data_IF_365161935467
#
_entry.id   IF_365161935467
#
_cell.length_a   1.000
_cell.length_b   1.000
_cell.length_c   1.000
_cell.angle_alpha   90.00
_cell.angle_beta   90.00
_cell.angle_gamma   90.00
#
_symmetry.space_group_name_H-M   'P 1'
#
loop_
_entity.id
_entity.type
_entity.pdbx_description
1 polymer ?
#
# COMPACT_ATOMS: atom_id res chain seq x y z
N UNK A 1 5.42 -59.45 -74.06
CA UNK A 1 6.76 -59.08 -74.01
C UNK A 1 6.42 -57.18 -74.67
N UNK A 2 6.25 -56.40 -74.14
CA UNK A 2 7.16 -55.85 -72.40
C UNK A 2 6.04 -54.86 -72.30
N UNK A 3 6.30 -54.22 -71.04
CA UNK A 3 5.86 -53.20 -70.40
C UNK A 3 7.59 -52.40 -70.50
N UNK A 4 7.64 -51.45 -69.76
CA UNK A 4 8.47 -50.60 -69.55
C UNK A 4 9.50 -49.37 -70.47
N UNK A 5 8.41 -48.56 -71.31
CA UNK A 5 9.51 -47.61 -71.28
C UNK A 5 9.28 -46.43 -69.98
N UNK A 6 9.90 -46.42 -69.07
CA UNK A 6 10.93 -45.98 -67.89
C UNK A 6 10.16 -44.13 -68.15
N UNK A 7 9.40 -43.56 -67.63
CA UNK A 7 9.76 -42.25 -67.19
C UNK A 7 11.03 -41.88 -66.75
N UNK A 8 11.64 -40.92 -67.70
CA UNK A 8 12.66 -40.18 -67.36
C UNK A 8 12.77 -39.80 -65.65
N UNK A 9 13.61 -40.30 -65.07
CA UNK A 9 14.38 -39.99 -63.33
C UNK A 9 14.92 -38.85 -64.06
N UNK A 10 13.70 -37.85 -63.61
CA UNK A 10 14.04 -36.61 -62.73
C UNK A 10 13.02 -36.53 -61.35
N UNK A 11 13.98 -37.64 -60.24
CA UNK A 11 13.66 -37.72 -58.74
C UNK A 11 14.09 -36.32 -58.59
N UNK A 12 13.29 -35.55 -58.57
CA UNK A 12 13.17 -34.34 -57.96
C UNK A 12 13.06 -34.65 -56.98
N UNK A 13 13.61 -34.39 -55.42
CA UNK A 13 13.16 -35.07 -54.12
C UNK A 13 11.95 -33.65 -53.86
N UNK A 14 10.61 -34.20 -54.54
CA UNK A 14 9.22 -33.16 -54.01
C UNK A 14 9.16 -33.64 -52.70
N UNK A 15 9.52 -34.11 -51.80
CA UNK A 15 9.33 -34.61 -50.59
C UNK A 15 10.17 -34.55 -49.84
N UNK A 16 10.91 -33.59 -49.31
CA UNK A 16 11.74 -34.08 -48.12
C UNK A 16 11.08 -34.26 -46.77
N UNK A 17 10.59 -35.24 -46.73
CA UNK A 17 9.43 -35.64 -45.45
C UNK A 17 9.74 -34.89 -44.50
N UNK A 18 11.45 -34.71 -43.85
CA UNK A 18 11.84 -34.76 -43.23
C UNK A 18 12.58 -33.24 -42.68
N UNK A 19 12.42 -32.30 -43.38
CA UNK A 19 12.81 -31.13 -43.18
C UNK A 19 11.62 -30.03 -43.13
N UNK A 20 10.11 -30.94 -43.29
CA UNK A 20 8.81 -29.99 -42.36
C UNK A 20 9.03 -30.09 -41.23
N UNK A 21 9.29 -30.94 -40.36
CA UNK A 21 9.44 -31.55 -39.11
C UNK A 21 10.58 -30.64 -38.52
N UNK A 22 11.85 -30.33 -39.11
CA UNK A 22 12.89 -29.93 -38.30
C UNK A 22 12.74 -28.40 -38.64
N UNK A 23 12.03 -27.78 -39.51
CA UNK A 23 11.49 -26.79 -39.98
C UNK A 23 10.60 -26.30 -38.99
N UNK A 24 9.26 -27.10 -38.79
CA UNK A 24 8.35 -26.87 -37.82
C UNK A 24 8.53 -26.78 -36.70
N UNK A 25 9.27 -27.74 -35.99
CA UNK A 25 10.21 -27.06 -34.65
C UNK A 25 11.04 -26.40 -34.43
N UNK A 26 12.04 -25.68 -35.20
CA UNK A 26 12.02 -24.60 -35.00
C UNK A 26 11.60 -23.51 -35.02
N UNK A 27 10.76 -23.07 -35.59
CA UNK A 27 9.43 -22.22 -36.03
C UNK A 27 8.27 -21.66 -34.59
N UNK A 28 7.90 -23.37 -33.82
CA UNK A 28 7.50 -23.34 -32.39
C UNK A 28 8.50 -22.91 -31.42
N UNK A 29 9.65 -23.31 -31.48
CA UNK A 29 10.55 -22.63 -30.50
C UNK A 29 10.87 -21.43 -30.61
N UNK A 30 11.20 -20.72 -31.85
CA UNK A 30 11.09 -19.44 -32.10
C UNK A 30 9.71 -18.63 -31.97
N UNK A 31 8.62 -19.08 -32.25
CA UNK A 31 7.31 -18.27 -31.32
C UNK A 31 6.69 -18.56 -29.92
N UNK A 32 7.63 -19.98 -29.63
CA UNK A 32 7.43 -19.89 -27.67
C UNK A 32 8.73 -18.95 -27.22
N UNK A 33 9.98 -18.77 -27.53
CA UNK A 33 10.54 -18.24 -27.20
C UNK A 33 10.17 -16.78 -27.01
N UNK A 34 9.95 -16.15 -28.15
CA UNK A 34 9.13 -14.94 -28.26
C UNK A 34 7.85 -14.54 -27.56
N UNK A 35 7.19 -15.53 -27.44
CA UNK A 35 5.88 -15.44 -26.27
C UNK A 35 6.09 -15.65 -25.11
N UNK A 36 7.37 -16.44 -24.30
CA UNK A 36 8.12 -15.90 -23.35
C UNK A 36 8.74 -14.89 -22.77
N UNK A 37 9.07 -14.02 -23.28
CA UNK A 37 9.87 -13.04 -23.69
C UNK A 37 8.43 -11.89 -23.57
N UNK A 38 7.40 -12.06 -24.55
CA UNK A 38 6.63 -10.82 -24.11
C UNK A 38 5.80 -11.21 -22.95
N UNK A 39 5.29 -12.73 -22.63
CA UNK A 39 4.87 -12.66 -21.08
C UNK A 39 5.26 -12.52 -20.41
N UNK A 40 6.89 -12.97 -20.11
CA UNK A 40 7.48 -12.13 -19.03
C UNK A 40 7.71 -10.57 -18.63
N UNK A 41 7.42 -9.55 -19.64
CA UNK A 41 7.36 -8.34 -19.94
C UNK A 41 5.74 -7.95 -19.00
N UNK A 42 4.76 -8.57 -19.28
CA UNK A 42 3.66 -8.36 -18.83
C UNK A 42 3.70 -8.97 -17.77
N UNK A 43 4.31 -9.90 -16.94
CA UNK A 43 4.17 -10.00 -15.97
C UNK A 43 5.14 -9.44 -15.14
N UNK A 44 6.30 -8.99 -15.68
CA UNK A 44 7.03 -7.83 -14.88
C UNK A 44 6.16 -6.46 -14.21
N UNK A 45 5.62 -6.29 -15.62
CA UNK A 45 4.80 -4.77 -15.19
C UNK A 45 3.82 -4.84 -14.49
N UNK A 46 3.00 -6.06 -14.31
CA UNK A 46 1.95 -6.43 -13.52
C UNK A 46 2.58 -6.73 -11.55
N UNK A 47 3.65 -7.42 -12.13
CA UNK A 47 4.31 -7.78 -10.74
C UNK A 47 4.70 -6.43 -10.16
N UNK A 48 5.09 -5.35 -11.01
CA UNK A 48 5.62 -4.10 -10.35
C UNK A 48 4.09 -2.96 -9.95
N UNK A 49 3.27 -2.92 -10.89
CA UNK A 49 2.35 -2.45 -10.44
C UNK A 49 1.67 -3.15 -8.99
N UNK A 50 1.25 -4.15 -8.95
CA UNK A 50 1.31 -4.86 -7.34
C UNK A 50 1.73 -4.66 -6.47
N UNK A 51 3.29 -5.02 -6.59
CA UNK A 51 3.80 -4.45 -5.68
C UNK A 51 4.21 -2.76 -4.97
N UNK A 52 3.65 -1.90 -5.98
CA UNK A 52 3.91 -0.72 -5.64
C UNK A 52 2.12 -0.38 -5.04
N UNK A 53 1.48 -0.86 -5.34
CA UNK A 53 0.13 -0.56 -4.75
C UNK A 53 0.30 -1.27 -3.25
N UNK A 54 0.58 -2.67 -2.87
CA UNK A 54 0.82 -2.95 -1.89
C UNK A 54 1.69 -2.18 -1.00
N UNK A 55 2.86 -1.47 -1.35
CA UNK A 55 3.72 -0.67 -0.31
C UNK A 55 2.59 0.79 -0.71
N UNK A 56 2.22 1.03 -1.36
CA UNK A 56 1.22 2.37 -1.04
C UNK A 56 0.04 1.99 0.12
N UNK A 57 -0.85 0.92 -0.21
CA UNK A 57 -1.79 0.48 1.14
C UNK A 57 -0.83 0.09 2.00
N UNK A 58 0.16 -0.88 2.35
CA UNK A 58 0.69 -1.21 3.61
C UNK A 58 1.34 0.27 4.42
N UNK A 59 1.50 1.54 4.16
CA UNK A 59 1.99 2.86 4.27
C UNK A 59 0.79 3.26 5.41
N UNK A 60 -0.23 3.68 4.03
CA UNK A 60 -2.01 4.26 4.58
C UNK A 60 -2.22 3.57 5.51
N UNK A 61 -2.57 2.01 5.61
CA UNK A 61 -2.94 1.25 6.49
C UNK A 61 -1.96 1.68 7.78
N UNK A 62 -0.93 1.43 8.15
CA UNK A 62 -0.17 1.18 8.96
C UNK A 62 0.10 2.81 9.68
N UNK A 63 -0.34 3.87 8.88
CA UNK A 63 -0.55 5.56 9.36
C UNK A 63 -1.96 5.64 9.89
N UNK A 64 -3.19 4.95 9.45
CA UNK A 64 -4.44 5.30 9.87
C UNK A 64 -4.67 4.46 11.27
N UNK A 65 -4.31 2.96 11.21
CA UNK A 65 -4.25 2.24 12.46
C UNK A 65 -3.46 2.72 13.43
N UNK A 66 -1.92 3.62 13.28
CA UNK A 66 -1.70 4.72 14.22
C UNK A 66 -2.48 5.30 14.70
N UNK A 67 -3.19 6.34 14.33
CA UNK A 67 -4.25 7.51 14.55
C UNK A 67 -5.96 6.69 14.82
N UNK A 68 -6.49 5.50 14.70
CA UNK A 68 -7.41 5.36 15.07
C UNK A 68 -7.89 4.03 16.03
N UNK A 69 -6.76 2.81 15.99
CA UNK A 69 -6.60 1.99 17.18
C UNK A 69 -6.89 2.69 18.46
N UNK A 70 -6.11 3.57 19.02
CA UNK A 70 -6.53 3.88 20.46
C UNK A 70 -8.10 4.65 20.93
N UNK A 71 -8.21 5.33 19.85
CA UNK A 71 -9.89 5.78 19.86
C UNK A 71 -10.73 5.09 19.60
N UNK A 72 -10.48 3.58 19.07
CA UNK A 72 -11.45 2.55 17.88
C UNK A 72 -11.61 2.26 19.92
N UNK A 73 -10.24 1.42 20.25
CA UNK A 73 -10.04 0.86 21.82
C UNK A 73 -10.99 1.93 22.97
N UNK A 74 -11.08 2.75 22.79
CA UNK A 74 -11.67 3.79 24.06
C UNK A 74 -13.05 3.44 23.75
N UNK A 75 -13.57 4.32 22.41
CA UNK A 75 -15.48 3.91 22.32
C UNK A 75 -15.92 2.73 22.40
N UNK A 76 -14.82 1.41 22.45
CA UNK A 76 -15.13 -0.18 22.56
C UNK A 76 -15.58 -0.17 24.04
N UNK A 77 -14.56 0.51 24.61
CA UNK A 77 -14.64 0.61 25.95
C UNK A 77 -15.63 1.04 26.70
N UNK A 78 -15.72 2.42 26.47
CA UNK A 78 -16.75 3.04 26.79
C UNK A 78 -18.28 2.53 26.71
N UNK A 79 -18.24 2.22 25.30
CA UNK A 79 -19.71 1.44 24.96
C UNK A 79 -19.91 0.36 25.96
N UNK A 80 -18.69 -0.34 26.06
CA UNK A 80 -18.81 -1.31 27.02
C UNK A 80 -19.39 -1.42 28.35
N UNK A 81 -18.80 -0.47 28.85
CA UNK A 81 -19.48 0.52 30.31
C UNK A 81 -20.60 1.18 30.42
N UNK A 82 -20.72 1.73 29.15
CA UNK A 82 -22.82 1.86 28.98
C UNK A 82 -23.69 1.05 29.11
N UNK A 83 -23.27 -0.09 28.37
CA UNK A 83 -23.86 -1.50 28.07
C UNK A 83 -24.27 -2.20 29.18
N UNK A 84 -22.87 -2.40 30.32
CA UNK A 84 -22.99 -2.92 31.29
C UNK A 84 -23.89 -2.24 32.51
N UNK A 85 -23.74 -0.94 32.30
CA UNK A 85 -24.77 0.09 33.53
C UNK A 85 -26.24 -0.18 33.36
N UNK A 86 -26.62 -0.25 32.15
CA UNK A 86 -27.96 -0.63 31.72
C UNK A 86 -28.25 -1.97 32.53
N UNK A 87 -27.10 -2.86 31.97
CA UNK A 87 -27.53 -4.38 32.47
C UNK A 87 -27.78 -4.37 33.83
N UNK A 88 -26.62 -3.65 34.83
CA UNK A 88 -26.85 -3.59 35.97
C UNK A 88 -27.66 -2.96 37.09
N UNK A 89 -28.27 -1.87 36.31
CA UNK A 89 -29.17 -0.82 36.60
C UNK A 89 -30.89 -0.36 35.37
N UNK A 90 -30.76 -1.15 35.54
CA UNK A 90 -32.32 -1.12 34.33
C UNK A 90 -33.47 -0.10 34.98
N UNK A 91 -33.34 -0.12 35.50
CA UNK A 91 -34.21 1.01 36.19
C UNK A 91 -34.13 2.23 36.75
N UNK A 92 -32.87 2.59 36.42
CA UNK A 92 -32.14 3.91 36.44
C UNK A 92 -31.29 4.43 35.01
N UNK A 93 -31.58 5.37 34.65
CA UNK A 93 -31.78 6.46 33.69
C UNK A 93 -29.94 6.25 33.61
N UNK A 94 -29.18 5.77 32.53
CA UNK A 94 -27.50 6.33 32.40
C UNK A 94 -27.02 7.18 32.39
N UNK A 95 -26.04 7.70 33.39
CA UNK A 95 -25.41 8.91 33.63
C UNK A 95 -24.78 9.92 32.49
N UNK A 96 -25.50 10.65 32.32
CA UNK A 96 -25.25 11.82 31.18
C UNK A 96 -23.60 11.81 31.51
N UNK A 97 -22.93 12.06 32.17
CA UNK A 97 -21.39 12.00 32.19
C UNK A 97 -20.73 11.15 31.40
N UNK A 98 -21.94 9.51 31.28
CA UNK A 98 -20.75 8.61 30.27
C UNK A 98 -21.76 8.95 28.82
N UNK A 99 -22.80 9.35 28.84
CA UNK A 99 -24.00 9.10 27.30
C UNK A 99 -22.99 10.50 26.56
N UNK A 100 -22.02 11.56 27.43
CA UNK A 100 -21.22 12.86 27.12
C UNK A 100 -19.99 12.27 26.67
N UNK A 101 -19.55 11.39 27.20
CA UNK A 101 -18.38 10.54 27.01
C UNK A 101 -18.21 10.07 25.77
N UNK A 102 -19.20 9.09 25.68
CA UNK A 102 -19.14 8.55 24.27
C UNK A 102 -19.57 9.22 23.12
N UNK A 103 -20.33 10.46 23.33
CA UNK A 103 -20.85 11.06 22.22
C UNK A 103 -19.11 11.88 21.98
N UNK A 104 -18.38 12.56 23.15
CA UNK A 104 -17.16 13.30 22.38
C UNK A 104 -16.17 11.93 22.18
N UNK A 105 -16.42 11.23 22.42
CA UNK A 105 -15.35 9.57 22.00
C UNK A 105 -15.70 9.60 20.15
N UNK A 106 -17.15 9.90 20.50
CA UNK A 106 -17.45 9.31 18.98
C UNK A 106 -16.90 10.53 17.86
N UNK A 107 -17.63 11.71 18.25
CA UNK A 107 -16.87 13.03 17.37
C UNK A 107 -15.47 13.21 17.45
N UNK A 108 -14.64 12.98 18.41
CA UNK A 108 -13.28 12.60 18.11
C UNK A 108 -13.03 11.44 16.97
N UNK A 109 -13.76 10.31 16.68
CA UNK A 109 -13.33 9.51 15.75
C UNK A 109 -13.61 9.81 14.87
N UNK A 110 -14.90 10.39 14.11
CA UNK A 110 -15.34 11.28 13.28
C UNK A 110 -14.49 12.10 12.86
N UNK A 111 -13.81 13.03 13.69
CA UNK A 111 -12.69 14.15 13.48
C UNK A 111 -11.59 13.45 12.67
N UNK A 112 -10.87 12.83 13.26
CA UNK A 112 -9.89 11.73 12.89
C UNK A 112 -9.98 11.26 11.29
N UNK A 113 -11.42 10.45 11.55
CA UNK A 113 -11.42 10.15 9.76
C UNK A 113 -11.61 10.62 9.03
N UNK A 114 -12.47 12.10 9.04
CA UNK A 114 -12.56 13.30 8.36
C UNK A 114 -11.34 14.18 7.92
N UNK A 115 -10.48 14.02 9.13
CA UNK A 115 -8.90 14.38 8.36
C UNK A 115 -8.07 13.65 7.20
N UNK A 116 -8.27 12.48 7.88
CA UNK A 116 -7.82 11.04 6.89
C UNK A 116 -8.24 11.16 5.30
N UNK A 117 -9.78 11.55 5.10
CA UNK A 117 -10.54 11.66 4.35
C UNK A 117 -10.19 12.61 3.64
N UNK A 118 -9.90 13.99 4.25
CA UNK A 118 -9.47 15.37 3.37
C UNK A 118 -7.94 15.12 2.82
N UNK A 119 -6.97 14.74 3.44
CA UNK A 119 -6.10 14.46 2.92
C UNK A 119 -5.21 13.43 1.79
N UNK A 120 -6.41 12.57 1.98
CA UNK A 120 -6.70 11.76 0.23
C UNK A 120 -7.34 11.97 -0.61
N UNK A 121 -8.65 13.21 -0.54
CA UNK A 121 -8.87 13.96 -1.42
C UNK A 121 -8.01 15.02 -1.54
N UNK A 122 -7.55 15.56 -1.04
CA UNK A 122 -6.23 17.00 -1.66
C UNK A 122 -4.91 16.02 -1.03
N UNK A 123 -4.35 15.34 -2.25
CA UNK A 123 -2.65 14.55 -1.45
C UNK A 123 -1.83 15.35 -1.67
N UNK A 124 -0.81 16.18 -0.82
CA UNK A 124 0.20 16.61 -1.37
C UNK A 124 0.84 16.73 -2.44
N UNK A 125 1.21 17.36 -3.23
CA UNK A 125 2.14 17.07 -4.51
C UNK A 125 3.21 15.99 -4.74
N UNK A 126 2.54 14.79 -5.30
CA UNK A 126 3.42 13.46 -5.44
C UNK A 126 4.18 13.78 -6.70
N UNK A 127 5.68 13.19 -6.61
CA UNK A 127 6.49 13.14 -7.96
C UNK A 127 5.73 12.55 -8.72
N UNK A 128 5.06 11.34 -8.29
CA UNK A 128 4.23 10.90 -9.53
C UNK A 128 3.17 11.47 -10.54
N UNK A 129 2.48 12.88 -9.75
CA UNK A 129 2.43 13.99 -10.49
C UNK A 129 2.66 14.99 -11.36
N UNK A 130 4.05 14.48 -11.25
CA UNK A 130 5.00 15.37 -11.97
C UNK A 130 5.39 14.23 -13.17
N UNK A 131 5.37 12.79 -12.75
CA UNK A 131 6.02 12.60 -14.00
C UNK A 131 4.53 12.07 -14.76
N UNK A 132 3.17 12.49 -14.95
CA UNK A 132 2.31 12.33 -15.86
C UNK A 132 2.20 13.49 -16.89
N UNK A 133 3.03 14.92 -16.76
CA UNK A 133 3.13 15.23 -17.64
C UNK A 133 4.89 15.16 -18.17
N UNK A 134 5.26 13.76 -18.00
CA UNK A 134 6.61 13.92 -18.97
C UNK A 134 6.19 13.34 -19.94
N UNK A 135 4.91 12.74 -20.56
CA UNK A 135 4.74 12.13 -21.21
C UNK A 135 4.48 12.65 -22.67
N UNK A 136 4.22 13.89 -22.46
CA UNK A 136 4.45 15.22 -23.71
C UNK A 136 5.90 15.59 -24.30
N UNK A 137 6.39 15.60 -23.59
CA UNK A 137 7.69 15.53 -23.72
C UNK A 137 8.34 14.32 -24.91
N UNK A 138 8.10 14.59 -26.58
CA UNK A 138 8.31 14.52 -27.24
C UNK A 138 10.37 14.29 -27.28
N UNK A 139 10.86 13.30 -26.38
CA UNK A 139 12.02 13.42 -26.57
C UNK A 139 12.52 12.66 -27.86
N UNK A 140 12.99 13.50 -28.56
CA UNK A 140 13.57 12.79 -29.65
C UNK A 140 14.97 12.22 -29.67
N UNK A 141 14.70 10.22 -30.06
CA UNK A 141 16.19 9.75 -29.89
C UNK A 141 17.06 10.58 -30.41
N UNK A 142 17.62 11.46 -29.68
CA UNK A 142 19.43 11.99 -30.23
C UNK A 142 20.00 10.57 -29.94
N UNK A 143 20.81 10.12 -30.70
CA UNK A 143 21.52 9.18 -31.44
C UNK A 143 22.40 9.35 -30.46
N UNK A 144 22.74 8.24 -29.62
CA UNK A 144 23.93 8.04 -28.64
C UNK A 144 24.94 7.36 -30.01
N UNK A 145 25.38 8.33 -30.82
CA UNK A 145 26.80 7.91 -31.68
C UNK A 145 27.98 7.93 -30.84
N UNK A 146 28.98 7.22 -30.64
CA UNK A 146 29.98 6.72 -29.95
C UNK A 146 30.09 6.88 -27.99
N UNK A 147 29.84 5.39 -27.92
CA UNK A 147 29.78 4.16 -27.10
C UNK A 147 30.81 5.27 -26.16
N UNK A 148 30.30 5.53 -24.69
CA UNK A 148 30.93 4.57 -23.63
C UNK A 148 30.08 5.18 -22.42
N UNK A 149 28.62 5.93 -22.61
CA UNK A 149 27.84 5.94 -21.48
C UNK A 149 27.54 4.70 -20.64
N UNK A 150 27.82 3.76 -20.87
CA UNK A 150 27.79 2.53 -19.26
C UNK A 150 28.74 1.17 -19.24
N UNK A 151 30.47 2.45 -19.45
CA UNK A 151 30.94 2.11 -18.42
C UNK A 151 31.58 2.88 -17.49
N UNK A 152 31.08 2.80 -16.32
CA UNK A 152 31.91 2.79 -15.27
C UNK A 152 31.69 1.82 -14.14
N UNK A 153 32.28 1.00 -13.75
CA UNK A 153 32.60 0.01 -12.58
C UNK A 153 32.88 0.85 -11.76
N UNK A 154 31.96 1.48 -11.08
CA UNK A 154 31.98 2.17 -9.97
C UNK A 154 31.85 1.35 -8.91
N UNK A 155 33.35 1.10 -7.78
CA UNK A 155 33.21 0.22 -6.90
C UNK A 155 31.84 0.64 -5.66
N UNK A 156 31.11 -0.75 -5.90
CA UNK A 156 30.35 -0.53 -4.34
C UNK A 156 31.01 -0.33 -3.15
N UNK A 157 31.38 0.93 -2.51
CA UNK A 157 31.99 1.22 -1.19
C UNK A 157 31.05 0.80 -0.27
N UNK A 158 30.39 -0.10 0.61
CA UNK A 158 29.73 0.24 2.19
C UNK A 158 30.38 0.96 3.17
N UNK A 159 29.58 1.41 3.78
CA UNK A 159 29.98 2.55 5.09
C UNK A 159 30.70 3.74 4.61
N UNK A 160 29.99 4.45 5.24
CA UNK A 160 29.97 6.22 4.98
C UNK A 160 28.56 6.85 6.36
N UNK A 161 28.67 6.67 7.34
CA UNK A 161 28.33 7.29 8.35
C UNK A 161 28.59 9.09 8.04
N UNK A 162 27.49 9.75 8.05
CA UNK A 162 27.51 11.12 7.73
C UNK A 162 26.16 12.25 8.65
N UNK A 163 26.48 12.53 9.61
CA UNK A 163 25.53 13.49 10.69
C UNK A 163 25.40 14.80 9.89
N UNK A 164 23.81 14.86 10.90
CA UNK A 164 23.62 16.39 10.27
C UNK A 164 23.35 16.85 8.98
N UNK A 165 21.88 17.86 8.41
CA UNK A 165 21.24 18.59 8.92
C UNK A 165 20.38 19.34 9.46
N UNK A 166 19.53 19.36 10.08
CA UNK A 166 17.80 20.01 10.22
C UNK A 166 17.94 20.70 9.20
N UNK A 167 16.75 20.43 8.43
CA UNK A 167 15.66 21.34 7.12
C UNK A 167 14.37 21.30 7.61
N UNK A 168 14.04 22.07 8.94
CA UNK A 168 13.06 22.60 9.42
C UNK A 168 11.88 23.20 8.54
N UNK A 169 11.13 22.32 7.87
CA UNK A 169 10.23 22.63 6.86
C UNK A 169 9.44 23.84 8.06
N UNK A 170 9.41 25.37 7.96
CA UNK A 170 8.80 26.14 8.56
C UNK A 170 7.41 26.28 7.30
N UNK A 171 6.51 25.29 7.36
CA UNK A 171 4.98 25.18 6.99
C UNK A 171 4.24 25.34 8.02
N UNK A 172 3.49 26.73 8.64
CA UNK A 172 2.81 26.86 9.30
C UNK A 172 1.57 25.47 9.32
N UNK A 173 1.53 25.01 10.81
CA UNK A 173 0.58 24.04 11.81
C UNK A 173 -1.12 24.22 11.16
N UNK A 174 -1.38 23.65 10.73
CA UNK A 174 -2.75 23.63 11.46
C UNK A 174 -3.00 21.59 12.27
N UNK A 175 -2.02 21.26 12.85
CA UNK A 175 -1.59 20.31 13.54
C UNK A 175 -1.76 20.20 15.01
N UNK A 176 -2.89 21.10 15.40
CA UNK A 176 -3.20 21.67 16.55
C UNK A 176 -4.36 20.82 17.40
N UNK A 177 -4.39 19.32 17.75
CA UNK A 177 -5.31 19.07 18.66
C UNK A 177 -5.43 17.60 18.82
N UNK A 178 -4.73 16.25 17.99
CA UNK A 178 -4.75 15.25 18.31
C UNK A 178 -4.44 14.89 19.11
N UNK A 179 -3.39 14.83 19.37
CA UNK A 179 -2.79 14.02 20.78
C UNK A 179 -3.51 14.85 22.34
N UNK A 180 -3.79 15.74 22.60
CA UNK A 180 -4.22 16.45 23.36
C UNK A 180 -5.84 15.94 23.47
N UNK A 181 -6.69 15.80 22.46
CA UNK A 181 -7.71 15.17 22.60
C UNK A 181 -7.91 13.92 23.45
N UNK A 182 -7.14 12.63 22.83
CA UNK A 182 -7.38 11.59 23.77
C UNK A 182 -6.78 11.31 24.73
N UNK A 183 -5.54 11.71 25.09
CA UNK A 183 -5.34 11.97 26.75
C UNK A 183 -6.32 12.49 27.61
N UNK A 184 -7.45 13.52 26.79
CA UNK A 184 -8.61 14.08 27.98
C UNK A 184 -9.17 13.59 27.79
N UNK A 185 -9.67 12.51 26.89
CA UNK A 185 -10.63 11.75 26.71
C UNK A 185 -10.49 10.25 27.49
N UNK A 186 -9.56 9.51 27.74
CA UNK A 186 -8.88 8.99 28.25
C UNK A 186 -9.10 9.33 29.89
N UNK A 187 -8.01 10.44 30.74
CA UNK A 187 -8.54 10.79 31.58
C UNK A 187 -9.69 10.60 32.24
N UNK A 188 -10.78 11.16 31.10
CA UNK A 188 -12.15 11.34 31.78
C UNK A 188 -13.12 9.88 31.38
N UNK A 189 -12.62 9.39 31.07
CA UNK A 189 -12.83 7.48 30.59
C UNK A 189 -12.59 7.03 32.23
N UNK A 190 -11.41 6.94 32.38
CA UNK A 190 -10.55 6.47 34.36
C UNK A 190 -11.53 7.51 35.51
N UNK A 191 -11.69 8.38 35.11
CA UNK A 191 -12.64 9.49 36.42
C UNK A 191 -13.90 8.93 36.04
N UNK A 192 -14.84 8.17 35.03
CA UNK A 192 -16.12 7.77 35.07
C UNK A 192 -16.02 6.34 35.83
N UNK A 193 -14.95 5.45 35.14
CA UNK A 193 -14.77 4.13 35.37
C UNK A 193 -14.08 4.08 37.16
N UNK A 194 -13.77 4.69 37.61
CA UNK A 194 -13.52 5.09 39.19
C UNK A 194 -15.04 5.33 39.95
N UNK A 195 -15.90 6.79 39.44
CA UNK A 195 -16.95 6.55 40.01
C UNK A 195 -17.64 5.47 39.91
N UNK A 196 -18.17 4.80 38.94
CA UNK A 196 -18.78 3.92 38.56
C UNK A 196 -18.27 2.60 39.58
N UNK A 197 -17.05 2.15 40.63
CA UNK A 197 -16.40 1.59 40.90
C UNK A 197 -16.04 0.54 40.48
N UNK A 198 -15.41 0.63 38.93
CA UNK A 198 -15.26 -0.78 38.04
C UNK A 198 -14.21 -1.08 38.84
N UNK A 199 -13.33 -2.59 37.80
CA UNK A 199 -12.21 -3.32 38.15
C UNK A 199 -11.11 -2.47 37.96
N UNK A 200 -10.29 -2.29 38.70
CA UNK A 200 -8.70 -1.46 38.34
C UNK A 200 -7.73 -1.99 37.17
N UNK A 201 -8.41 -3.74 37.00
CA UNK A 201 -7.62 -4.14 35.60
C UNK A 201 -8.18 -3.47 34.41
N UNK A 202 -9.33 -2.69 34.19
CA UNK A 202 -10.04 -2.11 33.22
C UNK A 202 -9.62 -0.61 33.09
N UNK A 203 -8.60 0.22 34.47
CA UNK A 203 -8.88 1.31 34.57
C UNK A 203 -7.03 0.91 34.00
N UNK A 204 -6.60 0.02 34.25
CA UNK A 204 -4.88 -0.05 33.36
C UNK A 204 -4.91 -0.05 31.99
N UNK A 205 -5.84 -1.00 31.57
CA UNK A 205 -6.06 -0.87 30.01
C UNK A 205 -6.72 0.21 29.61
N UNK A 206 -7.31 1.59 30.48
CA UNK A 206 -7.82 2.30 29.75
C UNK A 206 -6.54 3.22 29.88
N UNK A 207 -5.07 3.29 30.28
CA UNK A 207 -4.26 3.83 30.69
C UNK A 207 -3.41 3.66 29.62
N UNK A 208 -3.23 2.51 29.37
CA UNK A 208 -2.54 1.64 27.93
C UNK A 208 -2.56 2.72 26.81
N UNK A 209 -3.60 2.78 26.72
CA UNK A 209 -4.32 3.57 26.13
C UNK A 209 -3.22 4.87 25.04
N UNK A 210 -2.77 5.67 26.47
CA UNK A 210 -2.00 6.66 26.14
C UNK A 210 -0.46 6.67 25.48
N UNK A 211 -0.11 5.40 25.90
CA UNK A 211 1.17 4.97 25.34
C UNK A 211 0.80 4.32 23.73
N UNK A 212 -0.06 4.28 23.08
CA UNK A 212 -0.24 3.27 21.93
C UNK A 212 -0.03 4.33 20.20
#
# INVERSE_FOLDING_TARGET
MSWVKAASFNAEDVFDENADDLYLQSKEWASNMKKRIKDGYVDGVNAGEEASLQRGFNMGFREGAARTVAVGRLRGIVSAVWCWYQIQHPEKPVPSRLIDLLQQVTQHEEGIIDGIRKTLENPPPSVSDVSESMEDLEVKPAGCEETDCCRSEQKMDLDGSHNQQNLLCESGCAASGSAGGLDLLVQRCIDVASELELPQELISHIEELRNM
#
